data_IF_670721004401
#
_entry.id   IF_670721004401
#
_cell.length_a   1.000
_cell.length_b   1.000
_cell.length_c   1.000
_cell.angle_alpha   90.00
_cell.angle_beta   90.00
_cell.angle_gamma   90.00
#
_symmetry.space_group_name_H-M   'P 1'
#
loop_
_entity.id
_entity.type
_entity.pdbx_description
1 polymer ?
#
# COMPACT_ATOMS: atom_id res chain seq x y z
N UNK A 1 31.18 1.20 -14.93
CA UNK A 1 31.82 0.39 -13.86
C UNK A 1 31.05 -0.65 -13.03
N UNK A 2 30.55 -1.25 -12.88
CA UNK A 2 29.74 -2.09 -11.61
C UNK A 2 30.83 -2.06 -10.80
N UNK A 3 30.87 -1.58 -9.67
CA UNK A 3 31.61 -1.62 -8.36
C UNK A 3 31.02 -2.90 -7.72
N UNK A 4 31.78 -3.74 -6.88
CA UNK A 4 31.00 -5.14 -6.82
C UNK A 4 30.19 -4.99 -5.36
N UNK A 5 29.91 -4.00 -4.32
CA UNK A 5 29.46 -3.02 -3.92
C UNK A 5 28.03 -2.95 -4.48
N UNK A 6 27.91 -2.34 -5.64
CA UNK A 6 26.59 -2.12 -6.41
C UNK A 6 26.43 -3.23 -7.40
N UNK A 7 26.88 -4.07 -7.51
CA UNK A 7 26.54 -5.42 -8.17
C UNK A 7 24.80 -5.82 -6.97
N UNK A 8 25.32 -5.87 -5.99
CA UNK A 8 23.98 -6.83 -5.36
C UNK A 8 22.73 -5.22 -5.26
N UNK A 9 23.03 -4.23 -5.71
CA UNK A 9 21.72 -3.30 -5.85
C UNK A 9 20.62 -3.81 -6.18
N UNK A 10 19.28 -3.68 -6.00
CA UNK A 10 18.16 -4.55 -6.81
C UNK A 10 17.42 -3.18 -7.47
N UNK A 11 17.43 -3.57 -8.99
CA UNK A 11 17.08 -2.70 -9.99
C UNK A 11 15.17 -3.66 -9.66
N UNK A 12 14.46 -2.28 -9.38
CA UNK A 12 12.91 -2.44 -9.18
C UNK A 12 11.79 -2.01 -10.62
N UNK A 13 11.50 -2.74 -11.19
CA UNK A 13 10.68 -3.23 -12.33
C UNK A 13 9.46 -2.00 -11.58
N UNK A 14 8.40 -1.43 -11.95
CA UNK A 14 7.24 -1.36 -11.19
C UNK A 14 6.64 -0.87 -11.99
N UNK A 15 5.24 -0.95 -12.13
CA UNK A 15 3.98 -0.45 -12.93
C UNK A 15 2.69 0.12 -12.35
N UNK A 16 1.58 0.44 -12.47
CA UNK A 16 0.40 0.92 -11.87
C UNK A 16 0.05 -0.33 -11.72
N UNK A 17 -0.82 -0.59 -10.24
CA UNK A 17 -1.65 -1.96 -9.61
C UNK A 17 -2.95 -1.67 -10.65
N UNK A 18 -2.96 -2.79 -11.48
CA UNK A 18 -4.57 -2.92 -11.64
C UNK A 18 -5.44 -2.71 -10.47
N UNK A 19 -5.65 -1.61 -9.69
CA UNK A 19 -6.50 -1.49 -8.28
C UNK A 19 -8.11 -1.20 -9.18
N UNK A 20 -8.58 -1.85 -8.77
CA UNK A 20 -10.20 -1.80 -9.14
C UNK A 20 -10.57 -0.21 -8.58
N UNK A 21 -10.35 0.71 -9.02
CA UNK A 21 -10.44 1.86 -8.48
C UNK A 21 -12.39 2.40 -7.90
N UNK A 22 -12.88 1.62 -8.68
CA UNK A 22 -14.84 1.05 -8.29
C UNK A 22 -14.54 0.90 -7.12
N UNK A 23 -14.45 -0.03 -6.29
CA UNK A 23 -14.21 -0.63 -4.79
C UNK A 23 -13.98 0.57 -3.78
N UNK A 24 -12.91 1.23 -4.32
CA UNK A 24 -12.86 2.67 -3.28
C UNK A 24 -13.73 3.40 -3.10
N UNK A 25 -14.60 3.59 -4.17
CA UNK A 25 -15.84 4.33 -4.37
C UNK A 25 -16.87 3.92 -4.16
N UNK A 26 -17.37 2.63 -3.98
CA UNK A 26 -18.27 1.83 -3.76
C UNK A 26 -18.40 1.54 -2.18
N UNK A 27 -16.95 1.09 -1.58
CA UNK A 27 -17.05 1.00 -0.36
C UNK A 27 -16.75 2.30 0.68
N UNK A 28 -16.30 3.64 0.17
CA UNK A 28 -16.57 4.41 0.86
C UNK A 28 -18.10 4.83 0.65
N UNK A 29 -18.73 4.68 -0.06
CA UNK A 29 -19.92 4.86 0.49
C UNK A 29 -21.03 4.28 1.23
N UNK A 30 -20.69 2.63 1.22
CA UNK A 30 -21.05 1.69 1.76
C UNK A 30 -21.05 1.69 3.16
N UNK A 31 -19.49 2.61 3.53
CA UNK A 31 -19.00 2.63 5.36
C UNK A 31 -19.78 4.30 5.52
N UNK A 32 -20.40 4.75 5.13
CA UNK A 32 -21.46 5.94 5.50
C UNK A 32 -22.52 5.14 6.21
N UNK A 33 -22.77 4.51 5.97
CA UNK A 33 -24.25 3.31 6.22
C UNK A 33 -24.40 2.49 7.46
N UNK A 34 -22.44 2.80 8.00
CA UNK A 34 -21.94 1.31 8.61
C UNK A 34 -21.29 2.41 10.08
N UNK A 35 -22.63 1.87 11.32
CA UNK A 35 -22.30 2.94 12.52
C UNK A 35 -20.95 2.03 13.43
N UNK A 36 -20.09 2.55 14.11
CA UNK A 36 -19.04 2.22 15.03
C UNK A 36 -19.81 1.63 15.99
N UNK A 37 -19.44 0.48 16.88
CA UNK A 37 -19.39 -0.02 18.09
C UNK A 37 -18.68 0.75 19.39
N UNK A 38 -19.67 1.02 20.83
CA UNK A 38 -18.89 1.86 21.45
C UNK A 38 -18.31 0.83 23.08
N UNK A 39 -17.13 0.51 23.48
CA UNK A 39 -16.57 0.24 24.38
C UNK A 39 -16.34 0.49 25.67
N UNK A 40 -16.96 -0.09 26.41
CA UNK A 40 -16.82 0.67 27.72
C UNK A 40 -15.29 0.84 28.59
N UNK A 41 -14.98 1.24 29.39
CA UNK A 41 -13.62 0.93 29.95
C UNK A 41 -13.13 -0.33 30.41
N UNK A 42 -14.07 -1.21 30.22
CA UNK A 42 -14.42 -2.59 31.26
C UNK A 42 -14.24 -3.69 29.49
N UNK A 43 -14.09 -3.03 28.13
CA UNK A 43 -13.76 -3.83 26.91
C UNK A 43 -15.09 -3.94 26.68
N UNK A 44 -16.49 -4.32 26.98
CA UNK A 44 -17.31 -4.64 26.94
C UNK A 44 -18.23 -3.57 26.31
N UNK A 45 -18.77 -4.23 25.25
CA UNK A 45 -19.79 -3.34 23.91
C UNK A 45 -20.84 -2.57 25.03
N UNK A 46 -20.72 -1.45 25.28
CA UNK A 46 -21.68 -0.62 25.90
C UNK A 46 -22.86 0.00 24.80
N UNK A 47 -22.52 0.22 23.87
CA UNK A 47 -23.36 0.28 22.16
C UNK A 47 -23.06 -0.63 20.82
N UNK A 48 -24.19 -1.24 20.82
CA UNK A 48 -23.84 -2.19 19.45
C UNK A 48 -23.33 -1.45 18.49
N UNK A 49 -23.11 -1.72 17.38
CA UNK A 49 -22.69 -1.62 16.12
C UNK A 49 -21.99 -2.43 14.62
N UNK A 50 -21.88 -1.60 13.73
CA UNK A 50 -21.39 -2.63 12.53
C UNK A 50 -20.01 -2.96 12.62
N UNK A 51 -19.25 -2.45 13.34
CA UNK A 51 -17.76 -2.56 13.75
C UNK A 51 -17.12 -2.00 14.99
N UNK A 52 -15.96 -2.43 15.23
CA UNK A 52 -14.91 -1.96 16.50
C UNK A 52 -13.79 -1.18 16.18
N UNK A 53 -13.34 -0.43 16.78
CA UNK A 53 -11.87 0.38 16.20
C UNK A 53 -11.46 0.33 17.10
N UNK A 54 -9.72 -0.13 17.23
CA UNK A 54 -9.20 -0.31 17.96
C UNK A 54 -7.98 1.12 17.74
N UNK A 55 -7.93 1.85 18.40
CA UNK A 55 -7.00 3.32 18.31
C UNK A 55 -5.42 3.06 18.55
N UNK A 56 -5.45 2.10 19.52
CA UNK A 56 -4.14 1.99 20.05
C UNK A 56 -3.23 1.04 18.87
N UNK A 57 -3.76 0.18 18.67
CA UNK A 57 -3.43 -0.92 17.49
C UNK A 57 -3.65 -0.52 15.97
N UNK A 58 -4.39 0.78 15.67
CA UNK A 58 -4.85 0.87 14.49
C UNK A 58 -5.78 0.14 13.99
N UNK A 59 -6.26 -1.27 14.20
CA UNK A 59 -7.11 -1.84 13.45
C UNK A 59 -8.51 -1.73 13.71
N UNK A 60 -9.63 -2.57 13.05
CA UNK A 60 -10.53 -2.53 12.67
C UNK A 60 -11.25 -3.89 12.74
N UNK A 61 -12.33 -4.19 13.97
CA UNK A 61 -12.95 -5.70 13.38
C UNK A 61 -14.30 -5.49 12.95
N UNK A 62 -14.78 -6.13 12.34
CA UNK A 62 -16.04 -6.46 11.86
C UNK A 62 -17.13 -7.16 12.62
N UNK A 63 -18.01 -6.80 12.82
CA UNK A 63 -19.25 -7.48 13.79
C UNK A 63 -20.00 -8.07 12.96
N UNK A 64 -21.29 -8.92 13.38
CA UNK A 64 -22.21 -10.06 12.50
C UNK A 64 -22.99 -8.66 11.85
N UNK A 65 -23.76 -7.85 12.88
CA UNK A 65 -24.18 -6.84 12.39
C UNK A 65 -24.13 -6.01 10.77
N UNK A 66 -22.44 -5.72 10.81
CA UNK A 66 -21.89 -5.15 9.82
C UNK A 66 -21.78 -5.86 9.07
N UNK A 67 -21.49 -7.09 8.99
CA UNK A 67 -21.11 -8.26 7.91
C UNK A 67 -22.31 -8.04 6.94
N UNK A 68 -23.39 -8.44 7.66
CA UNK A 68 -24.92 -8.67 7.15
C UNK A 68 -25.17 -7.60 6.19
N UNK A 69 -24.72 -6.24 6.72
CA UNK A 69 -25.14 -5.30 6.39
C UNK A 69 -24.54 -4.74 4.56
N UNK A 70 -22.96 -5.36 4.68
CA UNK A 70 -22.23 -5.07 3.48
C UNK A 70 -22.69 -6.19 2.43
N UNK A 71 -23.21 -7.84 2.90
CA UNK A 71 -23.45 -8.67 2.26
C UNK A 71 -24.75 -8.33 1.35
N UNK A 72 -26.07 -7.33 2.19
CA UNK A 72 -26.75 -6.82 1.53
C UNK A 72 -26.82 -5.68 0.34
N UNK A 73 -25.87 -4.87 0.95
CA UNK A 73 -25.60 -3.76 0.12
C UNK A 73 -24.71 -4.29 -1.42
N UNK A 74 -23.94 -5.18 -0.95
CA UNK A 74 -23.46 -5.76 -2.67
C UNK A 74 -24.12 -6.84 -3.20
N UNK A 75 -25.36 -7.78 -2.70
CA UNK A 75 -26.15 -8.53 -3.02
C UNK A 75 -25.04 -9.74 -2.99
N UNK A 76 -23.68 -10.24 -2.47
CA UNK A 76 -23.53 -11.43 -1.96
C UNK A 76 -23.78 -12.29 -0.95
N UNK A 77 -23.42 -13.34 -1.03
CA UNK A 77 -24.35 -14.39 0.31
C UNK A 77 -23.03 -14.20 1.14
N UNK A 78 -21.71 -14.38 0.98
CA UNK A 78 -20.95 -14.52 1.86
C UNK A 78 -19.56 -13.48 1.57
N UNK A 79 -19.26 -12.61 2.62
CA UNK A 79 -17.67 -11.98 2.44
C UNK A 79 -17.21 -12.65 2.41
N UNK A 80 -17.06 -13.24 3.24
CA UNK A 80 -15.41 -14.28 3.59
C UNK A 80 -15.63 -15.80 2.56
N UNK A 81 -16.30 -15.60 2.02
CA UNK A 81 -15.70 -16.15 0.50
C UNK A 81 -14.50 -15.99 -0.28
N UNK A 82 -13.42 -17.24 -0.24
CA UNK A 82 -12.33 -17.19 -1.05
C UNK A 82 -12.32 -15.94 -2.15
N UNK A 83 -13.35 -16.09 -2.94
CA UNK A 83 -13.91 -14.99 -4.62
C UNK A 83 -13.85 -13.59 -3.63
N UNK A 84 -14.44 -13.36 -2.78
CA UNK A 84 -14.84 -12.25 -1.89
C UNK A 84 -13.44 -11.77 -1.55
N UNK A 85 -12.97 -12.34 -0.80
CA UNK A 85 -11.59 -12.22 0.24
C UNK A 85 -11.22 -10.57 -0.09
N UNK A 86 -10.67 -10.29 -1.25
CA UNK A 86 -10.39 -8.65 -1.71
C UNK A 86 -11.29 -7.97 -1.05
N UNK A 87 -12.64 -8.13 -0.85
CA UNK A 87 -13.57 -7.43 -0.51
C UNK A 87 -13.51 -6.61 0.59
N UNK A 88 -13.07 -7.63 1.82
CA UNK A 88 -12.84 -7.28 3.19
C UNK A 88 -11.79 -6.34 3.24
N UNK A 89 -10.73 -6.45 2.33
CA UNK A 89 -9.41 -5.27 2.29
C UNK A 89 -9.96 -3.87 1.78
N UNK A 90 -10.96 -3.64 1.18
CA UNK A 90 -11.24 -2.66 0.86
C UNK A 90 -12.47 -1.86 1.92
N UNK A 91 -13.44 -3.05 2.54
CA UNK A 91 -14.40 -2.47 3.34
C UNK A 91 -13.64 -1.84 4.88
N UNK A 92 -12.25 -2.74 5.44
CA UNK A 92 -11.78 -2.52 5.83
C UNK A 92 -10.51 -1.44 6.00
N UNK A 93 -9.88 -0.92 4.55
CA UNK A 93 -9.21 0.44 4.56
C UNK A 93 -10.55 1.69 4.50
N UNK A 94 -11.49 1.28 4.16
CA UNK A 94 -12.27 2.41 3.89
C UNK A 94 -12.72 2.70 5.42
N UNK A 95 -13.08 2.04 6.60
CA UNK A 95 -13.38 2.25 7.65
C UNK A 95 -12.23 2.55 8.67
N UNK A 96 -11.26 2.68 7.68
CA UNK A 96 -9.95 2.85 8.84
C UNK A 96 -10.02 4.68 7.97
N UNK A 97 -9.84 4.57 7.25
CA UNK A 97 -10.47 6.09 6.36
C UNK A 97 -11.17 7.14 7.22
N UNK A 98 -12.44 6.23 7.59
CA UNK A 98 -13.50 6.88 7.98
C UNK A 98 -12.60 7.41 9.63
N UNK A 99 -12.56 6.28 10.25
CA UNK A 99 -12.55 6.49 11.81
C UNK A 99 -10.96 6.42 12.45
N UNK A 100 -10.14 6.28 11.53
CA UNK A 100 -8.33 6.22 11.99
C UNK A 100 -7.67 7.51 11.33
N UNK A 101 -8.53 8.07 10.55
CA UNK A 101 -7.53 9.34 9.54
C UNK A 101 -8.44 10.58 9.50
N UNK A 102 -8.12 11.55 10.25
CA UNK A 102 -9.10 12.70 9.96
C UNK A 102 -8.38 13.79 9.30
N UNK A 103 -9.38 14.46 8.60
CA UNK A 103 -9.34 15.63 7.56
C UNK A 103 -8.33 16.80 8.62
N UNK A 104 -7.67 17.77 8.20
CA UNK A 104 -6.83 19.01 8.74
C UNK A 104 -5.90 18.57 9.68
N UNK A 105 -6.12 17.08 10.21
CA UNK A 105 -5.08 16.44 11.58
C UNK A 105 -4.14 15.39 10.54
N UNK A 106 -3.95 14.62 9.93
CA UNK A 106 -3.78 13.34 9.52
C UNK A 106 -3.48 13.25 8.58
N UNK A 107 -3.99 14.46 7.61
CA UNK A 107 -4.28 14.46 6.68
C UNK A 107 -4.74 16.01 5.65
N UNK A 108 -4.21 16.66 4.79
CA UNK A 108 -5.11 17.61 4.03
C UNK A 108 -5.44 17.13 2.84
N UNK A 109 -6.49 17.69 1.90
CA UNK A 109 -7.19 17.75 0.83
C UNK A 109 -7.08 19.19 0.03
N UNK A 110 -5.84 19.26 -0.62
CA UNK A 110 -5.46 20.16 -1.49
C UNK A 110 -5.28 19.95 -2.72
N UNK A 111 -5.29 20.89 -3.95
CA UNK A 111 -5.01 20.96 -5.30
C UNK A 111 -5.53 19.43 -5.90
N UNK A 112 -6.93 19.04 -5.27
CA UNK A 112 -7.22 17.45 -6.03
C UNK A 112 -6.70 16.39 -5.35
N UNK A 113 -5.28 16.68 -4.52
CA UNK A 113 -4.73 15.40 -4.11
C UNK A 113 -5.02 15.28 -2.29
N UNK A 114 -4.74 14.09 -1.90
CA UNK A 114 -4.53 13.98 -0.32
C UNK A 114 -2.97 14.09 -0.05
N UNK A 115 -2.48 14.91 1.24
CA UNK A 115 -1.47 15.14 1.43
C UNK A 115 -1.41 14.94 2.89
N UNK A 116 -0.21 14.37 3.41
CA UNK A 116 -0.09 13.37 4.71
C UNK A 116 0.31 14.78 5.44
N UNK A 117 0.11 14.66 6.97
CA UNK A 117 0.31 15.37 7.62
C UNK A 117 1.46 15.17 8.69
N UNK A 118 2.68 15.76 8.66
CA UNK A 118 3.56 14.95 10.04
C UNK A 118 2.94 15.61 10.78
N UNK A 119 2.44 14.37 11.84
CA UNK A 119 1.93 14.33 13.21
C UNK A 119 3.00 15.06 14.23
N UNK A 120 4.38 15.45 14.23
CA UNK A 120 5.14 16.10 14.69
C UNK A 120 5.90 17.30 14.68
N UNK A 121 5.50 17.71 13.36
CA UNK A 121 6.00 18.64 12.69
C UNK A 121 4.98 19.81 12.13
N UNK A 122 3.79 19.13 12.14
CA UNK A 122 2.71 19.67 11.42
C UNK A 122 3.26 19.64 9.59
N UNK A 123 4.17 19.14 8.90
CA UNK A 123 4.06 19.72 7.85
C UNK A 123 3.89 18.46 6.72
N UNK A 124 3.40 19.42 5.45
CA UNK A 124 3.13 18.21 4.54
C UNK A 124 4.09 17.66 3.99
N UNK A 125 3.80 16.57 3.89
CA UNK A 125 4.86 15.42 3.37
C UNK A 125 4.33 14.98 1.96
N UNK A 126 5.07 15.99 1.15
CA UNK A 126 4.89 15.81 -0.18
C UNK A 126 5.48 14.23 -1.07
N UNK A 127 4.57 13.60 -1.70
CA UNK A 127 5.15 12.50 -2.48
C UNK A 127 5.06 11.17 -1.63
N UNK A 128 4.43 11.45 -0.56
CA UNK A 128 4.08 10.22 0.41
C UNK A 128 2.78 9.46 0.34
N UNK A 129 3.06 8.86 0.12
CA UNK A 129 1.20 7.98 0.73
C UNK A 129 1.55 6.75 1.57
N UNK A 130 -0.47 7.08 2.45
CA UNK A 130 -0.11 5.67 3.32
C UNK A 130 -0.06 4.18 2.23
N UNK A 131 0.36 3.23 2.90
CA UNK A 131 0.17 1.72 2.03
C UNK A 131 -0.81 1.35 2.46
N UNK A 132 -1.12 -0.17 1.66
CA UNK A 132 -1.95 -0.90 2.01
C UNK A 132 -3.16 -0.40 0.92
N UNK A 133 -3.56 0.24 0.23
CA UNK A 133 -4.99 0.96 -0.19
C UNK A 133 -5.56 2.07 0.65
N UNK A 134 -4.83 2.41 2.02
CA UNK A 134 -5.64 3.39 2.80
C UNK A 134 -5.46 4.60 2.30
N UNK A 135 -4.12 5.14 1.31
CA UNK A 135 -4.73 6.80 0.67
C UNK A 135 -5.47 6.26 -0.23
N UNK A 136 -5.62 5.38 -1.39
CA UNK A 136 -6.88 5.73 -1.95
C UNK A 136 -8.58 5.25 -1.34
N UNK A 137 -8.27 4.89 -0.04
CA UNK A 137 -9.18 5.17 0.45
C UNK A 137 -9.84 6.14 0.91
N UNK A 138 -8.97 6.97 1.32
CA UNK A 138 -9.15 8.57 1.93
C UNK A 138 -9.09 9.36 0.45
N UNK A 139 -8.49 8.80 -0.23
CA UNK A 139 -8.96 9.51 -1.39
C UNK A 139 -10.61 9.44 -2.32
N UNK A 140 -10.80 8.56 -2.06
CA UNK A 140 -12.49 7.76 -1.89
C UNK A 140 -13.59 8.39 -1.30
N UNK A 141 -13.00 8.99 0.20
CA UNK A 141 -13.49 9.27 1.55
C UNK A 141 -13.99 10.83 1.03
N UNK A 142 -12.22 11.69 0.23
CA UNK A 142 -12.55 12.99 0.05
C UNK A 142 -13.11 13.22 -1.04
N UNK A 143 -13.49 12.59 -1.96
CA UNK A 143 -14.27 12.54 -3.56
C UNK A 143 -12.94 13.03 -4.45
N UNK A 144 -11.46 12.71 -4.45
CA UNK A 144 -10.79 13.45 -4.96
C UNK A 144 -10.19 11.93 -6.14
N UNK A 145 -9.46 12.33 -7.10
CA UNK A 145 -9.44 11.58 -7.87
C UNK A 145 -8.14 10.59 -7.48
N UNK A 146 -8.74 9.23 -7.69
CA UNK A 146 -7.79 8.13 -7.29
C UNK A 146 -6.53 7.51 -7.90
N UNK A 147 -5.60 7.89 -7.40
CA UNK A 147 -4.43 7.47 -7.98
C UNK A 147 -3.91 5.95 -7.73
N UNK A 148 -3.80 4.94 -8.50
CA UNK A 148 -2.95 3.73 -8.60
C UNK A 148 -1.56 3.58 -7.43
N UNK A 149 -1.68 2.50 -6.87
CA UNK A 149 0.00 2.20 -6.55
C UNK A 149 0.77 1.75 -7.59
N UNK A 150 2.00 1.95 -7.43
CA UNK A 150 2.56 1.22 -8.42
C UNK A 150 3.40 -0.11 -7.74
N UNK A 151 2.99 -1.50 -8.38
CA UNK A 151 3.49 -2.70 -7.67
C UNK A 151 4.73 -2.85 -8.75
N UNK A 152 5.58 -3.75 -7.71
CA UNK A 152 6.57 -3.95 -8.07
C UNK A 152 6.57 -5.38 -9.35
N UNK A 153 6.77 -5.45 -10.11
CA UNK A 153 6.41 -6.10 -10.96
C UNK A 153 7.21 -7.24 -11.16
N UNK A 154 8.91 -6.56 -10.89
CA UNK A 154 9.87 -7.80 -10.91
C UNK A 154 11.11 -7.09 -10.05
N UNK A 155 12.09 -7.56 -9.39
CA UNK A 155 13.64 -7.11 -8.69
C UNK A 155 13.79 -8.35 -9.26
N UNK A 156 15.67 -7.46 -9.75
CA UNK A 156 16.74 -7.83 -9.96
C UNK A 156 18.03 -6.93 -10.21
N UNK A 157 18.56 -7.95 -9.28
CA UNK A 157 20.05 -7.70 -8.93
C UNK A 157 20.99 -6.28 -10.07
N UNK A 158 21.65 -5.88 -10.04
CA UNK A 158 22.52 -4.93 -11.42
C UNK A 158 23.33 -6.47 -11.85
N UNK A 159 23.96 -7.29 -11.17
CA UNK A 159 24.66 -8.25 -11.67
C UNK A 159 24.00 -9.27 -12.65
N UNK A 160 22.72 -9.66 -11.61
CA UNK A 160 22.08 -10.54 -12.74
C UNK A 160 21.53 -9.63 -14.04
N UNK A 161 20.79 -8.59 -13.97
CA UNK A 161 20.70 -7.87 -15.07
C UNK A 161 21.59 -7.95 -16.24
N UNK A 162 23.12 -7.53 -15.99
CA UNK A 162 23.98 -7.67 -16.89
C UNK A 162 24.47 -8.66 -17.70
N UNK A 163 23.97 -10.08 -16.91
CA UNK A 163 24.23 -11.01 -16.64
C UNK A 163 23.73 -11.77 -18.27
N UNK A 164 22.23 -11.07 -18.41
CA UNK A 164 21.17 -11.13 -19.73
C UNK A 164 22.30 -10.78 -21.19
N UNK A 165 23.00 -10.29 -21.33
CA UNK A 165 23.44 -9.85 -22.25
C UNK A 165 24.60 -11.02 -22.93
N UNK A 166 24.19 -11.10 -23.71
CA UNK A 166 25.71 -11.59 -24.74
C UNK A 166 27.10 -10.81 -24.47
N UNK A 167 26.78 -10.02 -25.13
CA UNK A 167 28.16 -8.75 -25.18
C UNK A 167 27.89 -7.57 -24.08
N UNK A 168 28.89 -7.45 -23.23
CA UNK A 168 29.11 -6.62 -22.31
C UNK A 168 30.80 -5.95 -22.70
N UNK A 169 30.54 -4.68 -22.39
CA UNK A 169 31.60 -3.69 -22.57
C UNK A 169 31.30 -2.64 -21.77
N UNK A 170 32.23 -1.85 -21.16
CA UNK A 170 32.36 -0.97 -20.13
C UNK A 170 33.71 -0.11 -20.23
N UNK A 171 33.59 1.09 -19.59
CA UNK A 171 34.80 1.41 -19.34
C UNK A 171 35.25 2.30 -17.77
N UNK A 172 36.53 2.41 -17.41
CA UNK A 172 36.52 2.97 -15.98
C UNK A 172 37.72 3.43 -16.15
N UNK A 173 38.07 4.52 -15.25
CA UNK A 173 39.61 5.22 -15.18
C UNK A 173 40.04 4.34 -14.07
N UNK A 174 40.11 3.50 -13.28
CA UNK A 174 40.00 2.93 -12.13
C UNK A 174 40.54 1.43 -12.15
N UNK A 175 40.24 1.05 -13.37
CA UNK A 175 40.84 -0.65 -13.91
C UNK A 175 42.06 -0.89 -12.96
N UNK A 176 43.01 -0.56 -13.23
CA UNK A 176 44.68 -0.77 -12.79
C UNK A 176 44.63 -0.92 -11.33
N UNK A 177 43.50 0.05 -10.46
CA UNK A 177 43.78 0.10 -8.87
C UNK A 177 42.61 -0.85 -8.25
N UNK A 178 41.77 -1.45 -9.17
CA UNK A 178 41.00 -2.59 -8.56
C UNK A 178 42.00 -3.58 -9.79
N UNK A 179 42.48 -4.66 -8.50
CA UNK A 179 43.33 -5.71 -9.23
C UNK A 179 42.18 -6.48 -10.55
N UNK A 180 42.78 -6.20 -11.90
CA UNK A 180 42.35 -7.60 -13.05
C UNK A 180 42.07 -8.53 -12.48
N UNK A 181 42.87 -9.39 -12.07
CA UNK A 181 42.83 -10.54 -11.93
C UNK A 181 41.57 -11.09 -11.44
N UNK A 182 40.89 -10.17 -10.71
CA UNK A 182 39.45 -10.90 -10.91
C UNK A 182 38.47 -10.41 -11.70
N UNK A 183 38.74 -9.82 -12.90
CA UNK A 183 37.68 -9.38 -13.70
C UNK A 183 38.13 -9.70 -15.20
N UNK A 184 39.46 -10.68 -15.00
CA UNK A 184 40.00 -11.73 -16.57
C UNK A 184 40.18 -12.83 -16.41
N UNK A 185 39.49 -13.57 -15.25
CA UNK A 185 40.07 -15.26 -15.60
C UNK A 185 38.69 -15.27 -16.40
N UNK A 186 39.13 -15.76 -17.32
CA UNK A 186 38.25 -16.29 -18.18
C UNK A 186 37.39 -17.96 -17.66
N UNK A 187 36.49 -17.99 -17.40
CA UNK A 187 35.74 -18.93 -16.76
C UNK A 187 35.93 -19.77 -17.90
N UNK A 188 36.98 -20.87 -17.89
CA UNK A 188 37.11 -22.07 -18.33
C UNK A 188 35.86 -23.27 -18.58
N UNK A 189 35.37 -22.99 -19.90
CA UNK A 189 34.80 -24.01 -19.93
C UNK A 189 35.00 -25.93 -19.20
N UNK A 190 34.17 -26.34 -18.47
CA UNK A 190 34.23 -27.36 -18.13
C UNK A 190 34.00 -28.41 -19.29
#
# INVERSE_FOLDING_TARGET
>A
SILIDEARTPLIISGPADAATKWYVEFASIVEHLTRAEKGKDGKITKPGDYEIDEKKKTVGLLEPGIEKVEDLLGIENLYEAQNSPLIGYLNNAIKAKELFKRDKDYVAMNGEILIVDEHTGRMLAGRRYNEGVHQAIEAKEGVEIQNENQTLATVTLQNYFRMYDKLSGMTGTAQTLSLIHISEPTRPL
#
